data_IF_354709544656
#
_entry.id   IF_354709544656
#
_cell.length_a   1.000
_cell.length_b   1.000
_cell.length_c   1.000
_cell.angle_alpha   90.00
_cell.angle_beta   90.00
_cell.angle_gamma   90.00
#
_symmetry.space_group_name_H-M   'P 1'
#
loop_
_entity.id
_entity.type
_entity.pdbx_description
1 polymer ?
#
# COMPACT_ATOMS: atom_id res chain seq x y z
N UNK A 1 19.28 26.47 13.90
CA UNK A 1 19.48 24.77 14.44
C UNK A 1 19.90 24.37 13.33
N UNK A 2 21.20 24.27 12.77
CA UNK A 2 21.76 23.19 11.44
C UNK A 2 21.27 21.67 11.81
N UNK A 3 20.46 21.23 10.70
CA UNK A 3 20.00 20.17 10.23
C UNK A 3 21.37 19.06 9.75
N UNK A 4 21.80 18.50 10.41
CA UNK A 4 22.71 17.21 10.13
C UNK A 4 22.49 16.67 8.86
N UNK A 5 23.40 16.75 7.44
CA UNK A 5 22.67 16.10 6.23
C UNK A 5 23.65 14.89 6.56
N UNK A 6 22.95 13.49 6.52
CA UNK A 6 23.62 12.38 6.96
C UNK A 6 23.56 11.59 5.76
N UNK A 7 24.97 12.37 5.04
CA UNK A 7 25.39 10.87 3.82
C UNK A 7 25.41 9.46 3.86
N UNK A 8 24.68 9.01 3.19
CA UNK A 8 24.33 7.79 3.47
C UNK A 8 25.54 7.00 2.68
N UNK A 9 25.99 5.95 2.69
CA UNK A 9 27.68 5.35 2.15
C UNK A 9 26.42 4.75 0.83
N UNK A 10 26.99 4.64 -0.10
CA UNK A 10 26.69 3.64 -1.40
C UNK A 10 25.97 2.22 -0.78
N UNK A 11 26.42 1.60 -0.22
CA UNK A 11 26.28 0.20 1.02
C UNK A 11 24.82 0.11 1.32
N UNK A 12 25.01 1.25 1.98
CA UNK A 12 23.56 1.41 2.70
C UNK A 12 22.36 1.84 1.57
N UNK A 13 22.59 2.70 0.65
CA UNK A 13 21.82 2.88 -0.29
C UNK A 13 21.23 1.37 -1.05
N UNK A 14 22.19 0.60 -1.65
CA UNK A 14 22.09 -0.73 -2.08
C UNK A 14 21.49 -2.04 -1.26
N UNK A 15 21.86 -1.62 0.47
CA UNK A 15 20.86 -2.52 1.27
C UNK A 15 19.75 -1.97 1.17
N UNK A 16 19.30 -0.71 1.27
CA UNK A 16 17.91 -0.08 1.53
C UNK A 16 17.27 -0.87 -0.07
N UNK A 17 17.63 -0.47 -0.86
CA UNK A 17 17.02 -0.61 -2.26
C UNK A 17 16.44 -2.58 -2.12
N UNK A 18 17.55 -3.72 -2.11
CA UNK A 18 17.64 -4.94 -1.87
C UNK A 18 16.29 -5.33 -0.61
N UNK A 19 16.30 -4.75 0.56
CA UNK A 19 15.12 -4.87 1.73
C UNK A 19 14.05 -4.48 1.01
N UNK A 20 13.48 -3.42 0.26
CA UNK A 20 12.50 -2.88 -0.38
C UNK A 20 12.13 -3.69 -1.52
N UNK A 21 12.55 -4.02 -2.49
CA UNK A 21 12.70 -5.19 -3.34
C UNK A 21 11.83 -6.49 -2.39
N UNK A 22 12.86 -6.72 -1.58
CA UNK A 22 12.64 -8.28 -1.02
C UNK A 22 11.15 -8.30 -0.44
N UNK A 23 10.80 -7.14 0.20
CA UNK A 23 9.23 -6.75 0.74
C UNK A 23 8.36 -6.42 0.24
N UNK A 24 8.89 -5.68 -1.22
CA UNK A 24 7.40 -5.83 -2.22
C UNK A 24 7.01 -6.94 -2.70
N UNK A 25 8.18 -7.75 -2.70
CA UNK A 25 7.94 -9.23 -3.56
C UNK A 25 7.22 -9.83 -2.35
N UNK A 26 6.91 -9.89 -1.09
CA UNK A 26 6.52 -10.26 -0.41
C UNK A 26 5.21 -10.11 0.40
N UNK A 27 4.87 -8.89 0.16
CA UNK A 27 3.84 -8.00 0.59
C UNK A 27 2.66 -7.87 -0.91
N UNK A 28 3.44 -8.67 -2.01
CA UNK A 28 2.37 -8.53 -3.50
C UNK A 28 2.07 -10.00 -3.13
N UNK A 29 2.48 -10.94 -2.14
CA UNK A 29 1.89 -12.17 -1.62
C UNK A 29 0.45 -11.84 -0.90
N UNK A 30 0.98 -11.33 0.63
CA UNK A 30 0.35 -11.34 1.22
C UNK A 30 0.11 -9.81 2.59
N UNK A 31 -0.56 -8.77 2.49
CA UNK A 31 -1.17 -7.76 3.61
C UNK A 31 -0.37 -8.55 4.97
N UNK A 32 -0.34 -9.10 5.55
CA UNK A 32 -0.24 -9.89 6.59
C UNK A 32 1.62 -9.22 6.86
N UNK A 33 2.30 -9.38 6.05
CA UNK A 33 3.74 -9.20 5.65
C UNK A 33 4.01 -7.81 6.01
N UNK A 34 3.22 -6.76 5.01
CA UNK A 34 3.52 -5.50 5.67
C UNK A 34 3.34 -5.39 7.04
N UNK A 35 1.98 -5.57 8.16
CA UNK A 35 2.26 -5.03 9.39
C UNK A 35 2.95 -6.35 10.19
N UNK A 36 3.77 -7.35 9.84
CA UNK A 36 5.17 -8.19 10.39
C UNK A 36 6.61 -7.26 10.32
N UNK A 37 6.43 -6.29 9.39
CA UNK A 37 7.50 -6.07 8.72
C UNK A 37 7.52 -4.34 9.25
N UNK A 38 6.42 -3.80 10.17
CA UNK A 38 6.23 -2.70 10.77
C UNK A 38 6.75 -3.31 12.24
N UNK A 39 6.47 -4.02 12.52
CA UNK A 39 6.81 -4.75 14.28
C UNK A 39 8.15 -5.26 14.19
N UNK A 40 9.34 -5.28 13.25
CA UNK A 40 10.19 -6.23 13.60
C UNK A 40 11.09 -5.39 14.25
N UNK A 41 11.39 -4.18 13.61
CA UNK A 41 12.74 -3.21 13.99
C UNK A 41 12.50 -2.17 13.09
N UNK A 42 12.99 -0.77 13.87
CA UNK A 42 13.03 0.37 13.65
C UNK A 42 12.89 0.34 11.48
N UNK A 43 14.05 -0.32 11.31
CA UNK A 43 14.69 -0.26 10.08
C UNK A 43 13.03 -0.92 9.24
N UNK A 44 12.91 -2.31 9.45
CA UNK A 44 11.74 -2.39 8.76
C UNK A 44 10.21 -1.19 8.86
N UNK A 45 10.45 -1.09 9.76
CA UNK A 45 9.26 -0.07 9.42
C UNK A 45 9.78 1.15 8.82
N UNK A 46 10.71 1.38 8.79
CA UNK A 46 10.88 2.93 7.71
C UNK A 46 10.61 2.13 6.24
N UNK A 47 11.02 1.13 5.68
CA UNK A 47 10.93 0.52 4.92
C UNK A 47 9.75 0.28 4.26
N UNK A 48 8.84 -0.44 5.07
CA UNK A 48 7.49 -0.14 5.09
C UNK A 48 7.13 0.57 4.87
N UNK A 49 7.24 1.67 4.79
CA UNK A 49 6.40 3.26 4.58
C UNK A 49 6.98 3.76 3.08
N UNK A 50 8.24 2.96 1.90
CA UNK A 50 8.65 3.30 0.92
C UNK A 50 7.26 2.92 -0.09
N UNK A 51 6.87 4.10 -1.05
CA UNK A 51 6.08 4.15 -1.95
C UNK A 51 6.00 2.89 -2.68
N UNK A 52 7.02 2.10 -2.91
CA UNK A 52 7.39 0.86 -4.15
C UNK A 52 6.24 -0.53 -3.29
N UNK A 53 6.49 0.02 -2.04
CA UNK A 53 5.82 -1.26 -1.07
C UNK A 53 3.65 -1.45 -1.48
N UNK A 54 3.11 0.33 -1.42
CA UNK A 54 1.88 0.41 -1.63
C UNK A 54 1.52 0.10 -3.04
N UNK A 55 2.15 0.34 -3.91
CA UNK A 55 2.27 -0.01 -5.86
C UNK A 55 2.14 -1.22 -5.62
N UNK A 56 2.89 -2.27 -5.05
CA UNK A 56 2.46 -3.68 -5.09
C UNK A 56 2.07 -4.65 -4.16
N UNK A 57 1.47 -4.07 -3.20
CA UNK A 57 0.79 -5.15 -2.09
C UNK A 57 -0.50 -5.39 -2.50
N UNK A 58 -1.00 -6.76 -1.96
CA UNK A 58 -1.53 -7.57 -2.64
C UNK A 58 -2.98 -7.01 -1.50
N UNK A 59 -3.80 -6.04 -1.87
CA UNK A 59 -4.93 -5.64 -0.75
C UNK A 59 -6.30 -6.26 -1.29
N UNK A 60 -6.31 -7.18 -1.96
CA UNK A 60 -7.24 -8.24 -2.06
C UNK A 60 -7.65 -9.35 -0.64
N UNK A 61 -6.68 -9.35 -0.30
CA UNK A 61 -6.81 -10.09 1.31
C UNK A 61 -7.36 -9.39 2.11
N UNK A 62 -7.86 -7.88 2.20
CA UNK A 62 -8.70 -7.23 3.20
C UNK A 62 -9.53 -8.10 3.38
N UNK A 63 -10.36 -8.53 3.85
CA UNK A 63 -11.63 -9.30 4.48
C UNK A 63 -12.21 -8.42 4.55
N UNK A 64 -11.92 -7.32 5.03
CA UNK A 64 -13.40 -6.01 4.79
C UNK A 64 -13.63 -5.33 3.46
N UNK A 65 -12.68 -5.93 2.50
CA UNK A 65 -12.55 -5.37 1.56
C UNK A 65 -13.71 -6.00 0.21
N UNK A 66 -14.90 -5.79 0.54
CA UNK A 66 -15.61 -6.17 -0.31
C UNK A 66 -15.94 -4.86 -1.42
N UNK A 67 -15.68 -5.02 -2.94
CA UNK A 67 -15.48 -4.07 -3.38
C UNK A 67 -17.32 -3.48 -3.94
N UNK A 68 -18.28 -4.00 -3.32
CA UNK A 68 -19.98 -3.85 -3.59
C UNK A 68 -20.19 -3.44 -1.78
N UNK A 69 -19.29 -3.57 -1.00
CA UNK A 69 -19.37 -2.33 0.37
C UNK A 69 -18.90 -0.74 0.30
N UNK A 70 -19.25 0.15 0.36
CA UNK A 70 -18.86 1.25 0.63
C UNK A 70 -17.22 0.76 0.89
N UNK A 71 -16.25 1.42 0.30
CA UNK A 71 -15.14 1.83 1.30
C UNK A 71 -14.69 2.35 2.15
N UNK A 72 -14.57 1.74 3.05
CA UNK A 72 -15.16 1.69 4.17
C UNK A 72 -15.74 2.72 4.98
N UNK A 73 -16.60 2.88 6.12
CA UNK A 73 -16.65 3.95 7.15
C UNK A 73 -15.59 4.28 8.23
N UNK A 74 -14.05 3.43 8.09
CA UNK A 74 -13.27 3.11 9.12
C UNK A 74 -12.34 4.38 7.82
N UNK A 75 -11.67 5.41 8.69
CA UNK A 75 -10.64 6.24 8.19
C UNK A 75 -9.42 5.74 7.65
N UNK A 76 -8.83 4.93 8.50
CA UNK A 76 -7.28 4.07 7.93
C UNK A 76 -7.63 3.09 6.96
N UNK A 77 -8.72 2.48 7.36
CA UNK A 77 -8.81 1.82 5.71
C UNK A 77 -8.82 2.72 4.31
N UNK A 78 -9.61 3.48 4.53
CA UNK A 78 -9.74 4.64 3.36
C UNK A 78 -8.96 5.21 3.06
N UNK A 79 -7.61 5.84 3.98
CA UNK A 79 -6.50 6.22 4.21
C UNK A 79 -5.44 5.60 3.12
N UNK A 80 -5.27 3.96 3.81
CA UNK A 80 -4.38 3.64 3.44
C UNK A 80 -4.91 2.78 1.76
N UNK A 81 -6.27 2.86 1.51
CA UNK A 81 -6.44 2.42 0.18
C UNK A 81 -6.08 3.80 -0.70
N UNK A 82 -6.35 5.06 -0.41
CA UNK A 82 -6.10 6.34 -1.14
C UNK A 82 -4.64 6.37 -1.43
N UNK A 83 -3.54 5.88 -0.56
CA UNK A 83 -2.22 5.45 -0.59
C UNK A 83 -2.03 4.87 -1.60
N UNK A 84 -2.32 3.62 -1.82
CA UNK A 84 -2.04 2.76 -2.21
C UNK A 84 -2.78 3.23 -4.31
N UNK A 85 -4.04 3.76 -4.36
CA UNK A 85 -4.15 4.19 -5.63
C UNK A 85 -3.24 5.64 -5.51
N UNK A 86 -2.73 6.42 -4.95
CA UNK A 86 -1.61 7.31 -5.22
C UNK A 86 -0.33 6.84 -5.81
N UNK A 87 -0.06 5.76 -5.16
CA UNK A 87 1.13 5.10 -5.75
C UNK A 87 0.90 4.05 -7.08
N UNK A 88 0.13 4.06 -7.78
CA UNK A 88 -0.26 3.77 -8.76
C UNK A 88 -0.77 1.89 -8.31
N UNK A 89 -1.29 1.50 -7.85
CA UNK A 89 -1.37 -0.04 -7.19
C UNK A 89 -2.66 -0.17 -8.30
N UNK A 90 -2.41 -1.56 -8.74
CA UNK A 90 -3.62 -2.04 -10.05
C UNK A 90 -4.63 -2.25 -9.69
N UNK A 91 -4.41 -3.41 -8.41
CA UNK A 91 -5.73 -3.58 -7.61
C UNK A 91 -6.10 -2.77 -7.49
N UNK A 92 -6.34 -1.46 -6.53
CA UNK A 92 -6.59 -0.47 -6.10
C UNK A 92 -7.53 0.39 -7.10
N UNK A 93 -6.75 0.42 -8.36
CA UNK A 93 -7.27 0.73 -9.61
C UNK A 93 -8.41 0.26 -10.11
N UNK A 94 -7.98 -0.98 -10.12
CA UNK A 94 -8.99 -1.86 -10.91
C UNK A 94 -10.27 -1.80 -9.73
N UNK A 95 -10.40 -1.94 -8.85
CA UNK A 95 -11.26 -1.76 -7.83
C UNK A 95 -12.39 -0.72 -7.75
N UNK A 96 -11.41 0.62 -7.76
CA UNK A 96 -12.11 1.81 -8.24
C UNK A 96 -12.73 1.92 -9.69
N UNK A 97 -12.60 1.53 -10.61
CA UNK A 97 -12.94 1.18 -11.64
C UNK A 97 -14.23 0.55 -11.76
N UNK A 98 -13.99 -0.77 -11.04
CA UNK A 98 -15.12 -1.33 -11.21
C UNK A 98 -16.68 -0.70 -10.39
N UNK A 99 -16.29 -0.19 -9.07
CA UNK A 99 -17.25 0.38 -7.84
C UNK A 99 -17.66 1.28 -8.99
N UNK A 100 -17.38 2.16 -9.73
CA UNK A 100 -17.71 3.38 -10.18
C UNK A 100 -18.56 2.80 -11.55
N UNK A 101 -18.07 1.71 -12.52
CA UNK A 101 -18.74 1.46 -13.72
C UNK A 101 -20.30 0.49 -12.71
N UNK A 102 -20.16 0.26 -11.60
CA UNK A 102 -21.54 -0.56 -10.80
C UNK A 102 -22.12 0.62 -11.06
N UNK A 103 -21.76 1.90 -9.99
CA UNK A 103 -22.70 2.50 -9.38
C UNK A 103 -23.37 3.05 -10.55
N UNK A 104 -22.92 3.43 -11.94
CA UNK A 104 -23.17 4.34 -13.42
C UNK A 104 -24.38 2.93 -13.71
N UNK A 105 -24.20 1.95 -13.68
CA UNK A 105 -25.30 0.94 -14.44
C UNK A 105 -26.14 0.73 -13.25
N UNK A 106 -26.54 1.19 -11.92
CA UNK A 106 -27.56 0.96 -10.98
C UNK A 106 -27.70 2.23 -11.09
N UNK A 107 -27.42 3.32 -10.77
CA UNK A 107 -28.13 4.76 -10.75
C UNK A 107 -28.63 5.33 -12.14
N UNK A 108 -28.47 4.47 -13.04
CA UNK A 108 -29.69 4.77 -14.12
C UNK A 108 -30.79 3.94 -13.97
N UNK A 109 -30.64 3.20 -13.03
CA UNK A 109 -32.05 2.56 -12.94
C UNK A 109 -33.21 3.84 -11.40
N UNK A 110 -33.32 4.69 -11.20
CA UNK A 110 -33.97 5.25 -10.81
C UNK A 110 -34.51 6.51 -11.24
#
# INVERSE_FOLDING_TARGET
MKQAKTTSTPTQSLLHELLVQKLTKVVSRSLKYLFLAKMVCKKFNQISQDNRIFEHINIREFEGFNPFTSWSNNEDVSTFLKRCMECGNSNALYMLGMDTSFKTVTGSRN
#
